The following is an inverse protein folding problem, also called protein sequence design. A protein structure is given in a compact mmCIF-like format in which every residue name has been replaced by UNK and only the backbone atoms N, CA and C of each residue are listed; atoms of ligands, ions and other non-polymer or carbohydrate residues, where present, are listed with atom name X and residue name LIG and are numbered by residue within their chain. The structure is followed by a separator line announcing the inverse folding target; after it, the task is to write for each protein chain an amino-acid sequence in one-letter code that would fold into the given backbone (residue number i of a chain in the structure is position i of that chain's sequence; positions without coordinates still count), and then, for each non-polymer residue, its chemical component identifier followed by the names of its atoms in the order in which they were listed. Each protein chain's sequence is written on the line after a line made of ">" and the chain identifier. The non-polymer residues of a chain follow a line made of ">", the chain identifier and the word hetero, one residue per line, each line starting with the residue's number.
data_IF_542286381209
#
_entry.id   IF_542286381209
#
_cell.length_a   1.000
_cell.length_b   1.000
_cell.length_c   1.000
_cell.angle_alpha   90.00
_cell.angle_beta   90.00
_cell.angle_gamma   90.00
#
_symmetry.space_group_name_H-M   'P 1'
#
loop_
_entity.id
_entity.type
_entity.pdbx_description
1 polymer ?
#
# COMPACT_ATOMS: atom_id res chain seq x y z
N UNK A 1 -16.52 -0.01 -17.07
CA UNK A 1 -15.70 -1.15 -17.48
C UNK A 1 -16.22 -1.88 -17.98
N UNK A 2 -15.87 -2.18 -18.94
CA UNK A 2 -16.45 -3.56 -19.16
C UNK A 2 -16.28 -4.98 -18.81
N UNK A 3 -17.34 -5.60 -18.27
CA UNK A 3 -16.84 -6.97 -17.27
C UNK A 3 -16.11 -7.50 -17.76
N UNK A 4 -15.60 -8.23 -19.46
CA UNK A 4 -14.49 -8.83 -19.66
C UNK A 4 -13.19 -8.02 -19.09
N UNK A 5 -13.21 -6.73 -19.28
CA UNK A 5 -11.79 -6.17 -18.48
C UNK A 5 -11.51 -6.03 -17.74
N UNK A 6 -12.03 -6.17 -16.61
CA UNK A 6 -12.35 -6.61 -14.96
C UNK A 6 -11.63 -7.88 -14.54
N UNK A 7 -12.47 -8.88 -15.58
CA UNK A 7 -12.25 -9.99 -15.36
C UNK A 7 -10.62 -10.27 -15.54
N UNK A 8 -10.61 -10.08 -16.93
CA UNK A 8 -9.13 -10.30 -17.42
C UNK A 8 -8.03 -9.66 -16.72
N UNK A 9 -7.96 -8.22 -16.58
CA UNK A 9 -7.11 -7.25 -16.50
C UNK A 9 -6.59 -7.51 -14.45
N UNK A 10 -7.98 -6.93 -13.93
CA UNK A 10 -7.84 -6.98 -12.33
C UNK A 10 -8.26 -7.85 -11.72
N UNK A 11 -8.84 -8.81 -12.06
CA UNK A 11 -9.36 -9.52 -11.15
C UNK A 11 -8.03 -10.64 -10.87
N UNK A 12 -7.28 -11.13 -11.83
CA UNK A 12 -6.09 -12.18 -11.24
C UNK A 12 -5.37 -11.30 -10.75
N UNK A 13 -5.03 -9.84 -10.48
CA UNK A 13 -4.08 -9.69 -9.62
C UNK A 13 -4.57 -8.73 -8.88
N UNK A 14 -5.99 -8.79 -7.76
CA UNK A 14 -6.53 -8.58 -7.17
C UNK A 14 -6.37 -8.76 -5.82
N UNK A 15 -5.14 -9.58 -5.57
CA UNK A 15 -4.58 -9.66 -4.48
C UNK A 15 -3.37 -8.71 -4.13
N UNK A 16 -3.06 -8.22 -4.98
CA UNK A 16 -1.72 -7.27 -5.16
C UNK A 16 -2.37 -5.82 -4.67
N UNK A 17 -3.59 -6.15 -5.94
CA UNK A 17 -4.11 -4.36 -5.12
C UNK A 17 -4.31 -4.32 -3.63
N UNK A 18 -5.13 -5.31 -3.39
CA UNK A 18 -5.67 -5.57 -1.67
C UNK A 18 -4.41 -4.91 -1.05
N UNK A 19 -3.62 -6.13 -0.95
CA UNK A 19 -2.60 -6.01 -0.16
C UNK A 19 -1.55 -4.36 0.08
N UNK A 20 -1.98 -3.65 -0.93
CA UNK A 20 -1.33 -2.58 -1.06
C UNK A 20 -2.36 -1.16 -0.81
N UNK A 21 -3.70 -1.72 -0.68
CA UNK A 21 -5.03 -0.66 -0.45
C UNK A 21 -4.80 -0.84 1.16
N UNK A 22 -4.74 -2.08 1.73
CA UNK A 22 -4.90 -2.25 3.49
C UNK A 22 -3.71 -1.96 3.81
N UNK A 23 -2.42 -1.40 3.31
CA UNK A 23 -1.68 -1.37 3.94
C UNK A 23 -1.45 0.25 4.32
N UNK A 24 -2.24 1.12 3.11
CA UNK A 24 -2.82 2.38 3.40
C UNK A 24 -3.95 3.20 3.73
N UNK A 25 -4.52 2.08 4.24
CA UNK A 25 -5.93 2.53 4.80
C UNK A 25 -5.89 2.11 6.27
N UNK A 26 -7.03 2.39 6.99
CA UNK A 26 -7.07 1.84 8.50
C UNK A 26 -8.59 1.13 8.42
N UNK A 27 -9.41 1.75 8.08
CA UNK A 27 -11.10 1.41 7.89
C UNK A 27 -11.30 0.67 6.62
N UNK A 28 -12.22 -0.31 6.77
CA UNK A 28 -13.32 -0.87 5.51
C UNK A 28 -13.35 -0.11 5.03
N UNK A 29 -14.28 1.17 5.24
CA UNK A 29 -14.42 2.12 4.16
C UNK A 29 -13.37 2.64 3.16
N UNK A 30 -12.32 3.35 4.02
CA UNK A 30 -11.47 3.90 3.25
C UNK A 30 -10.54 2.69 2.37
N UNK A 31 -10.42 1.07 2.85
CA UNK A 31 -10.00 0.08 2.07
C UNK A 31 -11.18 0.05 0.49
N UNK A 32 -12.08 0.01 1.06
CA UNK A 32 -13.28 -0.28 -0.52
C UNK A 32 -12.78 1.39 -1.39
N UNK A 33 -12.79 2.28 -0.81
CA UNK A 33 -13.19 3.36 -1.46
C UNK A 33 -11.44 3.38 -2.37
N UNK A 34 -10.80 3.27 -1.63
CA UNK A 34 -9.13 2.95 -2.11
C UNK A 34 -8.91 1.93 -3.22
N UNK A 35 -9.53 0.62 -2.84
CA UNK A 35 -9.94 -0.55 -4.08
C UNK A 35 -10.65 0.34 -4.98
N UNK A 36 -11.63 0.46 -5.13
CA UNK A 36 -12.25 1.07 -6.23
C UNK A 36 -11.86 1.73 -6.96
N UNK A 37 -10.96 3.32 -6.79
CA UNK A 37 -10.38 3.66 -7.29
C UNK A 37 -9.08 3.28 -7.82
N UNK A 38 -8.35 2.50 -7.32
CA UNK A 38 -6.95 2.07 -8.18
C UNK A 38 -7.98 1.12 -9.16
N UNK A 39 -8.78 0.62 -9.09
CA UNK A 39 -9.63 -0.56 -10.33
C UNK A 39 -10.10 0.74 -11.51
N UNK A 40 -10.42 2.32 -10.94
CA UNK A 40 -10.95 2.88 -11.81
C UNK A 40 -9.88 3.19 -12.71
N UNK A 41 -8.57 3.69 -11.73
CA UNK A 41 -7.43 4.58 -12.49
C UNK A 41 -7.13 3.22 -13.26
N UNK A 42 -6.61 1.74 -12.90
CA UNK A 42 -6.05 0.61 -14.00
C UNK A 42 -6.83 0.90 -15.15
N UNK A 43 -8.31 0.65 -14.66
CA UNK A 43 -9.49 1.33 -16.20
C UNK A 43 -8.95 2.42 -17.24
N UNK A 44 -9.06 3.43 -16.42
CA UNK A 44 -8.63 5.08 -17.56
C UNK A 44 -7.11 4.84 -17.96
N UNK A 45 -6.11 4.10 -17.26
CA UNK A 45 -4.64 4.50 -17.79
C UNK A 45 -4.20 3.23 -18.54
N UNK A 46 -5.12 2.21 -18.39
CA UNK A 46 -4.81 1.25 -19.33
C UNK A 46 -4.18 1.85 -21.15
N UNK A 47 -4.90 2.12 -21.58
CA UNK A 47 -4.09 2.45 -22.89
C UNK A 47 -2.34 3.33 -23.13
N UNK A 48 -2.02 3.85 -21.67
CA UNK A 48 -1.01 4.23 -21.64
C UNK A 48 0.34 2.90 -21.47
N UNK A 49 -0.31 1.89 -20.88
CA UNK A 49 0.59 0.89 -20.69
C UNK A 49 0.99 0.28 -22.17
N UNK A 50 2.58 0.48 -22.17
CA UNK A 50 3.42 0.61 -23.51
C UNK A 50 4.22 -0.82 -23.18
N UNK A 51 3.95 -1.84 -22.38
CA UNK A 51 4.66 -3.10 -22.47
C UNK A 51 6.40 -3.11 -22.22
N UNK A 52 6.42 -1.96 -21.36
CA UNK A 52 7.86 -2.15 -21.29
C UNK A 52 7.91 -2.58 -19.74
N UNK A 53 7.38 -3.67 -19.37
CA UNK A 53 7.46 -4.00 -17.93
C UNK A 53 6.11 -5.20 -17.94
N UNK A 54 6.12 -6.30 -17.01
CA UNK A 54 4.84 -7.05 -17.25
C UNK A 54 3.81 -6.27 -16.26
N UNK A 55 2.62 -6.92 -17.36
CA UNK A 55 1.55 -5.95 -16.56
C UNK A 55 1.52 -5.85 -14.78
N UNK A 56 1.77 -6.72 -13.83
CA UNK A 56 1.70 -6.82 -12.51
C UNK A 56 2.38 -5.97 -12.37
N UNK A 57 3.39 -5.74 -12.96
CA UNK A 57 4.87 -4.59 -12.11
C UNK A 57 4.16 -3.14 -12.51
N UNK A 58 3.23 -2.94 -13.87
CA UNK A 58 2.52 -1.66 -13.73
C UNK A 58 1.11 -1.60 -13.18
N UNK A 59 0.48 -2.83 -12.84
CA UNK A 59 -0.33 -2.59 -11.45
C UNK A 59 0.03 -2.39 -10.63
N UNK A 60 1.34 -2.84 -9.77
CA UNK A 60 2.23 -2.77 -8.35
C UNK A 60 2.35 -0.87 -8.62
N UNK A 61 2.83 -0.70 -9.41
CA UNK A 61 3.28 1.19 -9.66
C UNK A 61 1.77 1.91 -9.10
N UNK A 62 0.59 1.47 -10.01
CA UNK A 62 -0.19 2.36 -10.23
C UNK A 62 -0.99 2.33 -8.96
N UNK A 63 -1.61 1.18 -7.96
CA UNK A 63 -2.09 0.98 -7.02
C UNK A 63 -1.40 1.45 -5.83
N UNK A 64 -0.03 1.98 -6.02
CA UNK A 64 0.90 2.47 -5.01
C UNK A 64 1.14 4.05 -5.23
N UNK A 65 1.08 4.50 -6.36
CA UNK A 65 0.66 6.10 -6.60
C UNK A 65 -0.80 6.61 -6.17
N UNK A 66 -1.79 5.79 -6.48
CA UNK A 66 -2.76 6.33 -6.44
C UNK A 66 -3.20 5.87 -4.98
N UNK A 67 -2.94 4.81 -4.46
CA UNK A 67 -2.74 4.76 -2.53
C UNK A 67 -2.31 5.77 -2.09
N UNK A 68 -0.59 5.75 -2.31
CA UNK A 68 0.00 7.32 -1.74
C UNK A 68 -0.68 8.88 -2.16
N UNK A 69 -1.34 9.08 -3.31
CA UNK A 69 -2.34 10.04 -3.45
C UNK A 69 -3.07 10.17 -2.44
N UNK A 70 -3.89 9.50 -2.24
CA UNK A 70 -5.20 9.27 -1.58
C UNK A 70 -4.82 9.72 -0.17
N UNK A 71 -4.04 9.01 0.36
CA UNK A 71 -3.50 9.14 1.76
C UNK A 71 -3.03 10.47 2.28
N UNK A 72 -2.36 11.10 1.15
CA UNK A 72 -1.92 12.70 1.69
C UNK A 72 -2.76 13.39 1.00
N UNK A 73 -4.08 13.47 -0.20
CA UNK A 73 -5.25 14.02 0.02
C UNK A 73 -6.22 13.68 1.86
N UNK A 74 -6.21 12.66 2.31
CA UNK A 74 -6.97 12.37 3.13
C UNK A 74 -6.44 13.39 4.14
N UNK A 75 -5.17 13.09 4.75
CA UNK A 75 -4.44 14.04 5.88
C UNK A 75 -4.34 15.47 5.27
N UNK A 76 -4.36 15.85 4.13
CA UNK A 76 -4.50 17.27 3.76
C UNK A 76 -6.22 17.77 4.50
N UNK A 77 -6.94 16.84 4.46
CA UNK A 77 -8.74 17.44 4.58
C UNK A 77 -8.44 17.24 6.23
N UNK A 78 -8.03 16.40 6.77
CA UNK A 78 -7.94 16.02 8.33
C UNK A 78 -7.21 16.75 8.92
N UNK A 79 -6.36 17.97 8.08
CA UNK A 79 -5.80 19.06 9.05
C UNK A 79 -6.73 19.55 10.42
N UNK A 80 -6.79 19.52 11.93
CA UNK A 80 -7.17 19.90 12.62
C UNK A 80 -7.34 21.28 12.38
N UNK A 81 -8.75 21.12 12.64
CA UNK A 81 -9.18 22.83 13.39
C UNK A 81 -9.37 22.04 14.86
N UNK A 82 -8.79 22.84 15.34
CA UNK A 82 -8.38 21.81 17.16
C UNK A 82 -9.82 21.99 17.74
N UNK A 83 -9.94 20.17 17.42
CA UNK A 83 -11.38 19.42 17.99
C UNK A 83 -11.50 18.25 18.31
N UNK A 84 -11.85 18.36 19.69
CA UNK A 84 -11.67 16.76 20.54
C UNK A 84 -11.03 15.54 19.68
N UNK A 85 -10.00 14.70 20.64
CA UNK A 85 -9.66 13.39 20.02
C UNK A 85 -10.86 12.61 20.59
N UNK A 86 -11.47 11.91 19.17
CA UNK A 86 -11.79 11.04 19.09
C UNK A 86 -11.37 10.07 19.38
N UNK A 87 -12.08 9.00 20.34
CA UNK A 87 -11.24 7.43 20.78
C UNK A 87 -11.21 6.51 19.22
N UNK A 88 -10.45 5.40 19.48
CA UNK A 88 -10.41 4.69 18.59
C UNK A 88 -11.57 4.12 18.37
N UNK A 89 -12.59 4.17 17.77
CA UNK A 89 -14.15 3.18 17.61
C UNK A 89 -13.31 1.71 16.94
N UNK A 90 -12.66 1.02 18.13
CA UNK A 90 -13.24 -0.55 17.97
C UNK A 90 -14.31 -1.12 17.74
N UNK A 91 -14.17 -1.28 16.05
CA UNK A 91 -15.58 -2.19 15.51
C UNK A 91 -15.09 -3.78 15.73
N UNK A 92 -15.59 -3.99 16.07
CA UNK A 92 -15.63 -5.70 16.29
C UNK A 92 -16.19 -5.99 15.19
N UNK A 93 -15.58 -6.15 14.24
CA UNK A 93 -15.37 -7.32 13.09
C UNK A 93 -15.42 -8.46 13.62
N UNK A 94 -16.37 -9.68 13.34
CA UNK A 94 -16.07 -10.93 13.49
C UNK A 94 -14.36 -11.38 12.93
N UNK A 95 -13.74 -11.59 14.28
CA UNK A 95 -12.47 -11.98 14.07
C UNK A 95 -12.05 -13.60 13.30
N UNK A 96 -12.23 -13.53 12.25
CA UNK A 96 -11.77 -14.72 11.11
C UNK A 96 -10.33 -14.57 11.92
N UNK A 97 -9.64 -15.84 11.75
CA UNK A 97 -8.30 -15.65 13.21
C UNK A 97 -7.07 -15.45 12.09
N UNK A 98 -7.33 -14.02 12.08
CA UNK A 98 -6.23 -13.59 11.46
C UNK A 98 -4.94 -13.21 12.82
N UNK A 99 -3.66 -14.02 12.32
CA UNK A 99 -2.48 -14.01 13.63
C UNK A 99 -2.74 -12.57 13.71
N UNK A 100 -2.45 -12.18 15.21
CA UNK A 100 -1.94 -11.18 15.64
C UNK A 100 -1.04 -10.38 15.27
N UNK A 101 0.54 -11.62 15.29
CA UNK A 101 1.87 -11.13 14.46
C UNK A 101 1.51 -10.19 13.41
N UNK A 102 0.62 -10.63 12.28
CA UNK A 102 0.09 -10.12 10.48
C UNK A 102 -0.44 -8.51 11.18
N UNK A 103 -1.68 -8.36 12.34
CA UNK A 103 -2.21 -7.16 12.26
C UNK A 103 -0.85 -5.96 12.63
N UNK A 104 -0.35 -6.39 13.88
CA UNK A 104 0.56 -5.84 14.25
C UNK A 104 1.78 -5.26 13.29
N UNK A 105 2.69 -6.30 12.49
CA UNK A 105 3.29 -6.26 11.56
C UNK A 105 2.77 -4.71 10.41
N UNK A 106 1.78 -4.80 9.89
CA UNK A 106 0.87 -4.23 8.98
C UNK A 106 0.93 -2.55 9.79
N UNK A 107 0.65 -2.81 11.06
CA UNK A 107 0.40 -1.55 12.51
C UNK A 107 1.63 -0.89 11.73
N UNK A 108 2.93 -1.46 12.24
CA UNK A 108 4.35 -0.81 12.63
C UNK A 108 4.41 -0.28 10.82
N UNK A 109 4.21 -1.08 9.81
CA UNK A 109 4.31 -0.89 8.21
C UNK A 109 3.49 0.85 8.02
N UNK A 110 2.50 0.75 8.69
CA UNK A 110 1.86 2.19 8.76
C UNK A 110 2.56 3.16 9.07
N UNK A 111 3.66 2.85 10.24
CA UNK A 111 4.53 4.17 10.97
C UNK A 111 5.26 4.51 10.19
N UNK A 112 5.84 3.46 9.20
CA UNK A 112 6.86 3.92 7.92
C UNK A 112 6.38 5.45 7.27
N UNK A 113 7.64 5.81 6.29
CA UNK A 113 7.13 6.80 5.44
C UNK A 113 6.58 6.16 4.43
N UNK A 114 5.22 7.29 3.64
CA UNK A 114 4.73 6.50 2.26
C UNK A 114 5.22 5.77 1.69
N UNK A 115 6.77 6.42 1.02
CA UNK A 115 7.56 5.13 0.21
C UNK A 115 8.47 4.12 0.72
N UNK A 116 8.45 4.33 2.13
CA UNK A 116 9.30 3.46 2.62
C UNK A 116 8.53 1.85 2.90
N UNK A 117 6.91 2.33 2.90
CA UNK A 117 5.94 1.87 2.88
C UNK A 117 5.96 0.65 2.39
N UNK A 118 5.81 1.36 0.83
CA UNK A 118 5.79 0.84 -0.54
C UNK A 118 7.27 -0.11 -0.55
N UNK A 119 8.21 0.63 -0.59
CA UNK A 119 9.66 -0.45 -0.66
C UNK A 119 9.87 -1.69 0.05
N UNK A 120 9.36 -1.44 1.59
CA UNK A 120 9.19 -2.74 2.62
C UNK A 120 7.90 -4.27 1.84
N UNK A 121 6.76 -3.62 1.38
CA UNK A 121 5.99 -4.83 1.13
C UNK A 121 6.20 -5.22 -0.24
N UNK A 122 6.91 -4.17 -1.49
CA UNK A 122 7.61 -5.38 -2.43
C UNK A 122 8.37 -6.03 -1.70
N UNK A 123 9.09 -5.77 -1.36
CA UNK A 123 10.26 -6.25 -0.41
C UNK A 123 9.72 -7.86 -0.11
N UNK A 124 8.81 -7.85 0.68
CA UNK A 124 7.90 -9.30 1.59
C UNK A 124 7.21 -10.01 0.42
N UNK A 125 6.50 -9.64 -0.94
CA UNK A 125 6.23 -9.97 -1.95
C UNK A 125 7.41 -10.32 -3.20
N UNK A 126 8.68 -10.46 -2.22
CA UNK A 126 10.17 -11.07 -3.23
C UNK A 126 10.52 -10.22 -4.43
N UNK A 127 10.15 -8.85 -4.38
CA UNK A 127 10.63 -8.58 -5.73
C UNK A 127 11.90 -8.45 -5.72
N UNK A 128 12.72 -8.34 -6.47
CA UNK A 128 14.10 -8.27 -7.04
C UNK A 128 14.40 -6.51 -6.79
N UNK A 129 15.67 -6.19 -6.28
CA UNK A 129 15.92 -4.70 -6.08
C UNK A 129 15.41 -4.03 -7.13
N UNK A 130 16.26 -4.44 -8.54
CA UNK A 130 15.41 -3.68 -9.65
C UNK A 130 13.95 -3.36 -10.13
N UNK A 131 13.58 -4.76 -9.98
CA UNK A 131 12.03 -4.57 -9.72
C UNK A 131 11.17 -3.90 -8.93
N UNK A 132 11.77 -3.40 -7.33
CA UNK A 132 11.62 -2.69 -6.84
C UNK A 132 11.40 -1.29 -7.19
N UNK A 133 12.57 -1.35 -7.77
CA UNK A 133 13.12 0.19 -8.34
C UNK A 133 12.12 0.76 -9.29
N UNK A 134 11.92 -0.21 -10.24
CA UNK A 134 11.28 0.29 -11.05
C UNK A 134 9.79 0.23 -10.88
N UNK A 135 8.86 -0.16 -9.91
CA UNK A 135 7.91 -0.01 -9.56
C UNK A 135 7.82 1.51 -8.61
N UNK A 136 8.83 1.32 -8.15
CA UNK A 136 9.03 2.82 -7.44
C UNK A 136 9.40 4.36 -8.60
N UNK A 137 9.85 3.89 -9.02
CA UNK A 137 10.22 4.97 -10.16
C UNK A 137 11.27 5.53 -9.40
N UNK A 138 12.48 4.62 -8.51
CA UNK A 138 13.73 5.04 -8.29
C UNK A 138 14.65 4.30 -8.64
N UNK A 139 15.95 4.52 -8.24
CA UNK A 139 17.31 4.21 -9.03
C UNK A 139 16.92 2.63 -7.52
N UNK A 140 17.80 1.57 -8.39
CA UNK A 140 18.03 0.10 -7.61
C UNK A 140 18.93 0.24 -6.87
N UNK A 141 20.59 1.07 -6.99
CA UNK A 141 21.30 1.00 -6.16
C UNK A 141 21.21 1.89 -4.45
N UNK A 142 19.85 2.22 -4.22
CA UNK A 142 20.09 2.62 -2.88
C UNK A 142 18.64 1.54 -2.23
N UNK A 143 18.10 0.68 -2.68
CA UNK A 143 16.92 -0.03 -2.75
C UNK A 143 17.42 -0.96 -1.31
N UNK A 144 18.36 -1.56 -1.18
CA UNK A 144 18.87 -2.32 -0.71
C UNK A 144 19.71 -1.50 0.71
N UNK A 145 20.21 -0.50 0.96
CA UNK A 145 20.48 0.24 2.14
C UNK A 145 18.94 0.54 1.90
N UNK A 146 17.84 1.30 1.64
CA UNK A 146 17.05 1.65 2.17
C UNK A 146 16.34 0.86 3.10
N UNK A 147 15.76 -0.87 2.21
CA UNK A 147 15.24 -2.22 2.74
C UNK A 147 15.86 -2.31 4.02
N UNK A 148 17.24 -2.24 4.28
CA UNK A 148 18.38 -2.35 5.49
C UNK A 148 17.56 -1.13 6.81
N UNK A 149 17.54 0.08 6.07
CA UNK A 149 17.24 1.32 7.21
C UNK A 149 15.58 0.92 7.63
N UNK A 150 14.78 0.73 6.74
CA UNK A 150 13.53 0.43 7.32
C UNK A 150 13.39 -0.82 7.74
N UNK A 151 13.73 -2.22 7.74
CA UNK A 151 14.17 -3.31 8.53
C UNK A 151 14.52 -3.10 10.19
N UNK A 152 15.59 -1.83 10.64
CA UNK A 152 16.22 -2.00 11.38
C UNK A 152 14.90 -0.50 12.60
N UNK A 153 14.21 0.36 11.29
CA UNK A 153 13.07 0.94 12.10
C UNK A 153 12.00 -0.03 12.53
N UNK A 154 11.57 -0.60 11.75
CA UNK A 154 10.02 -1.66 11.85
C UNK A 154 11.07 -2.72 13.34
N UNK A 155 12.20 -3.24 13.40
CA UNK A 155 12.51 -4.14 14.84
C UNK A 155 12.19 -2.96 16.03
N UNK A 156 12.64 -1.51 15.84
CA UNK A 156 12.48 -0.78 16.76
C UNK A 156 11.17 -0.22 17.62
N UNK A 157 10.10 -0.29 16.03
CA UNK A 157 8.30 0.38 16.78
C UNK A 157 8.22 -1.20 16.82
N UNK A 158 8.33 -2.74 16.55
CA UNK A 158 7.89 -4.03 16.98
C UNK A 158 8.64 -3.98 18.48
N UNK A 159 9.68 -3.95 18.34
CA UNK A 159 10.87 -4.09 19.99
C UNK A 159 10.01 -3.01 21.42
N UNK A 160 8.76 -2.02 20.86
CA UNK A 160 8.60 -0.80 21.89
C UNK A 160 9.30 0.01 22.24
N UNK A 161 10.48 0.20 21.16
CA UNK A 161 11.47 1.39 21.82
C UNK A 161 11.30 2.22 20.62
N UNK A 162 10.09 2.91 20.78
CA UNK A 162 10.02 4.32 20.54
C UNK A 162 11.39 5.71 21.02
N UNK A 163 12.32 5.81 20.66
CA UNK A 163 12.70 7.29 21.31
C UNK A 163 11.93 8.27 21.16
#
# INVERSE_FOLDING_TARGET
>A
MSNDFYTSSILPYAAIIIKICRAYTNTQQDFEDYYQEVCLQIWKSRNNFQGRSEWSTWVYRLSLNVSMTMLKKQKKNHRPIASDRLPPDILDEPRVFIDDSLEQLYAAIRQLSEVDRGVILLYLEEKSYQEIADIMGTNPNNIGVRIQRIKVRLKKILDGKIN
#
